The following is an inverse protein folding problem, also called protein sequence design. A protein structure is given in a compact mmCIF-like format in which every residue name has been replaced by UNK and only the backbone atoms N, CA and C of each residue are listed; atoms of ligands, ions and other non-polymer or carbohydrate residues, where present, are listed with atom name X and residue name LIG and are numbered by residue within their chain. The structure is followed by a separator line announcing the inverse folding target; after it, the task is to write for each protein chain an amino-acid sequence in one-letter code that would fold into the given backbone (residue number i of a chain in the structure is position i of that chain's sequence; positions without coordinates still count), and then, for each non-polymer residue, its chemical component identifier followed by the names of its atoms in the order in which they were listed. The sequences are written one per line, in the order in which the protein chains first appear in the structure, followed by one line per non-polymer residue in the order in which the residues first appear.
data_IF_160542256877
#
_entry.id   IF_160542256877
#
_cell.length_a   1.000
_cell.length_b   1.000
_cell.length_c   1.000
_cell.angle_alpha   90.00
_cell.angle_beta   90.00
_cell.angle_gamma   90.00
#
_symmetry.space_group_name_H-M   'P 1'
#
loop_
_entity.id
_entity.type
_entity.pdbx_description
1 polymer ?
#
# COMPACT_ATOMS: atom_id res chain seq x y z
N UNK A 1 -1.23 25.88 7.85
CA UNK A 1 -1.02 24.35 6.92
C UNK A 1 -0.96 23.47 8.40
N UNK A 2 -1.76 22.39 8.03
CA UNK A 2 -1.95 21.04 9.27
C UNK A 2 -1.19 20.06 8.99
N UNK A 3 -1.09 20.27 10.76
CA UNK A 3 -0.18 19.02 11.25
C UNK A 3 0.05 17.82 10.50
N UNK A 4 -1.04 17.48 9.72
CA UNK A 4 -1.48 16.05 8.74
C UNK A 4 -0.59 16.30 6.88
N UNK A 5 -0.73 17.32 6.76
CA UNK A 5 -0.49 17.20 5.23
C UNK A 5 1.52 17.67 5.52
N UNK A 6 1.88 17.55 6.30
CA UNK A 6 3.66 17.32 6.73
C UNK A 6 4.13 15.99 6.66
N UNK A 7 3.12 15.28 7.69
CA UNK A 7 3.27 13.62 7.82
C UNK A 7 2.91 12.75 6.73
N UNK A 8 2.03 12.80 6.00
CA UNK A 8 1.71 12.40 4.90
C UNK A 8 2.86 12.49 3.72
N UNK A 9 3.44 13.67 3.53
CA UNK A 9 4.49 13.82 2.61
C UNK A 9 5.62 13.25 2.54
N UNK A 10 5.84 13.42 4.25
CA UNK A 10 7.38 12.38 4.91
C UNK A 10 7.09 11.17 4.93
N UNK A 11 5.61 10.41 5.31
CA UNK A 11 5.46 9.04 4.90
C UNK A 11 5.54 8.64 3.10
N UNK A 12 5.89 9.61 2.12
CA UNK A 12 6.13 9.08 0.85
C UNK A 12 4.87 8.76 0.13
N UNK A 13 3.44 9.29 0.41
CA UNK A 13 2.05 9.35 0.18
C UNK A 13 2.14 10.20 -0.52
N UNK A 14 2.40 11.34 -0.57
CA UNK A 14 2.64 12.39 -1.97
C UNK A 14 3.31 11.94 -2.85
N UNK A 15 4.64 11.09 -2.85
CA UNK A 15 5.59 10.68 -3.61
C UNK A 15 5.23 10.31 -5.01
N UNK A 16 5.74 10.32 -5.63
CA UNK A 16 6.04 9.71 -7.85
C UNK A 16 5.13 8.52 -7.37
N UNK A 17 6.21 7.25 -6.85
CA UNK A 17 5.84 6.09 -6.19
C UNK A 17 4.37 5.91 -6.23
N UNK A 18 3.97 6.50 -5.56
CA UNK A 18 2.51 6.64 -4.82
C UNK A 18 1.42 6.93 -5.74
N UNK A 19 1.52 7.64 -6.82
CA UNK A 19 1.11 8.33 -7.92
C UNK A 19 1.29 7.13 -9.24
N UNK A 20 2.08 6.24 -9.35
CA UNK A 20 2.58 5.44 -10.19
C UNK A 20 2.09 4.15 -10.17
N UNK A 21 0.83 3.46 -11.21
CA UNK A 21 0.71 1.90 -10.54
C UNK A 21 1.44 1.02 -10.75
N UNK A 22 1.65 0.06 -9.72
CA UNK A 22 2.71 -0.33 -9.77
C UNK A 22 2.47 -2.17 -11.02
N UNK A 23 1.35 -1.92 -11.90
CA UNK A 23 1.89 -3.05 -12.56
C UNK A 23 1.19 -2.15 -14.10
N UNK A 24 1.21 -1.66 -14.57
CA UNK A 24 1.27 -0.84 -16.05
C UNK A 24 2.15 0.40 -16.41
N UNK A 25 2.88 0.66 -14.36
CA UNK A 25 3.72 1.95 -14.43
C UNK A 25 3.12 2.94 -14.83
N UNK A 26 1.42 2.93 -15.27
CA UNK A 26 0.53 4.34 -15.54
C UNK A 26 0.73 5.75 -14.37
N UNK A 27 0.77 6.62 -14.96
CA UNK A 27 1.07 8.02 -13.26
C UNK A 27 -0.42 8.78 -13.36
N UNK A 28 -0.72 8.66 -12.22
CA UNK A 28 -2.14 9.44 -12.05
C UNK A 28 -1.76 10.55 -11.38
N UNK A 29 -2.82 11.63 -11.35
CA UNK A 29 -2.35 13.07 -10.69
C UNK A 29 -2.81 12.87 -8.81
N UNK A 30 -3.07 11.18 -8.65
CA UNK A 30 -3.21 11.07 -7.28
C UNK A 30 -3.81 9.81 -6.65
N UNK A 31 -2.86 9.48 -5.74
CA UNK A 31 -2.74 7.73 -5.57
C UNK A 31 -4.49 7.33 -5.17
N UNK A 32 -5.25 7.77 -4.75
CA UNK A 32 -6.89 7.81 -5.28
C UNK A 32 -7.11 7.33 -6.29
N UNK A 33 -6.76 7.82 -7.53
CA UNK A 33 -6.76 7.59 -8.72
C UNK A 33 -5.85 6.44 -9.40
N UNK A 34 -4.64 6.13 -8.67
CA UNK A 34 -4.40 4.73 -9.35
C UNK A 34 -4.86 3.63 -8.41
N UNK A 35 -5.38 3.90 -7.12
CA UNK A 35 -6.61 3.12 -6.57
C UNK A 35 -7.66 2.83 -7.30
N UNK A 36 -8.52 3.45 -8.24
CA UNK A 36 -9.62 3.34 -8.74
C UNK A 36 -8.73 2.45 -9.88
N UNK A 37 -7.67 3.08 -10.63
CA UNK A 37 -7.46 1.93 -11.61
C UNK A 37 -6.98 0.62 -11.59
N UNK A 38 -6.20 0.76 -10.76
CA UNK A 38 -5.84 -0.75 -9.94
C UNK A 38 -6.83 -1.66 -9.42
N UNK A 39 -8.20 -1.38 -9.13
CA UNK A 39 -9.29 -1.81 -9.14
C UNK A 39 -10.56 -2.04 -10.24
N UNK A 40 -9.71 -1.49 -11.18
CA UNK A 40 -10.86 -1.84 -12.51
C UNK A 40 -9.99 -2.58 -12.76
N UNK A 41 -8.66 -2.44 -13.39
CA UNK A 41 -7.82 -2.85 -14.52
C UNK A 41 -6.96 -4.08 -13.96
N UNK A 42 -6.70 -4.01 -12.19
CA UNK A 42 -5.32 -5.19 -12.36
C UNK A 42 -6.44 -5.88 -10.72
N UNK A 43 -7.79 -5.90 -10.90
CA UNK A 43 -8.78 -6.76 -9.66
C UNK A 43 -8.13 -8.20 -9.49
N UNK A 44 -7.26 -9.04 -9.75
CA UNK A 44 -7.13 -10.08 -9.26
C UNK A 44 -5.36 -10.25 -8.77
N UNK A 45 -4.76 -9.07 -9.05
CA UNK A 45 -3.36 -8.74 -8.70
C UNK A 45 -3.28 -7.77 -7.50
N UNK A 46 -4.24 -7.43 -6.86
CA UNK A 46 -4.45 -6.36 -5.68
C UNK A 46 -3.81 -6.65 -4.62
N UNK A 47 -3.40 -8.10 -4.24
CA UNK A 47 -3.42 -8.74 -3.16
C UNK A 47 -1.84 -7.79 -2.63
N UNK A 48 -1.77 -7.16 -1.45
CA UNK A 48 -0.48 -7.14 -0.59
C UNK A 48 0.32 -5.89 -1.36
N UNK A 49 -0.14 -4.54 -2.01
CA UNK A 49 0.40 -3.61 -2.59
C UNK A 49 1.44 -2.88 -2.15
N UNK A 50 0.64 -2.10 -0.82
CA UNK A 50 1.77 -1.07 -0.16
C UNK A 50 1.83 -2.04 0.73
N UNK A 51 2.97 -1.91 1.48
CA UNK A 51 3.87 -2.03 2.31
C UNK A 51 4.03 -0.51 3.23
N UNK A 52 4.68 -1.72 4.42
CA UNK A 52 5.13 -0.52 5.03
C UNK A 52 6.40 -0.95 5.72
N UNK A 53 7.51 0.13 5.11
CA UNK A 53 8.73 -0.44 5.15
C UNK A 53 9.79 -1.27 6.85
N UNK A 54 8.70 -0.56 7.77
CA UNK A 54 8.91 -0.62 9.12
C UNK A 54 9.12 -1.89 9.42
N UNK A 55 7.81 -1.83 9.48
CA UNK A 55 6.63 -3.41 10.01
C UNK A 55 6.61 -4.11 9.36
N UNK A 56 7.27 -3.89 7.83
CA UNK A 56 7.09 -4.96 6.47
C UNK A 56 5.26 -5.33 6.79
N UNK A 57 4.40 -4.77 6.98
CA UNK A 57 2.76 -4.72 6.67
C UNK A 57 2.65 -4.84 5.58
N UNK A 58 1.51 -5.47 4.69
CA UNK A 58 0.91 -5.23 3.47
C UNK A 58 -0.34 -4.90 3.87
N UNK A 59 -0.50 -4.11 3.02
CA UNK A 59 -1.99 -3.88 2.47
C UNK A 59 -2.47 -3.95 1.02
N UNK A 60 -3.56 -3.67 0.57
CA UNK A 60 -4.11 -3.91 -0.48
C UNK A 60 -4.63 -3.00 -0.76
N UNK A 61 -4.41 -1.37 -0.13
CA UNK A 61 -4.77 0.04 -0.13
C UNK A 61 -3.98 0.98 0.38
N UNK A 62 -4.09 2.36 -0.22
CA UNK A 62 -3.41 3.29 0.69
C UNK A 62 -4.15 3.56 2.16
N UNK A 63 -5.24 3.68 1.91
CA UNK A 63 -6.49 4.38 3.10
C UNK A 63 -5.56 3.22 4.19
N UNK A 64 -5.54 1.92 3.79
CA UNK A 64 -5.70 0.90 5.39
C UNK A 64 -3.89 1.24 5.49
N UNK A 65 -2.67 1.50 5.39
CA UNK A 65 -1.98 1.79 5.31
C UNK A 65 -1.71 3.09 6.10
N UNK A 66 -2.47 4.12 5.60
CA UNK A 66 -2.68 5.46 6.22
C UNK A 66 -3.19 5.22 7.92
N UNK A 67 -4.57 4.27 8.09
CA UNK A 67 -4.80 3.88 9.18
C UNK A 67 -3.52 3.17 9.86
N UNK A 68 -2.79 2.06 9.41
CA UNK A 68 -1.97 1.55 10.18
C UNK A 68 -1.22 2.84 10.75
N UNK A 69 -0.64 3.77 9.97
CA UNK A 69 0.28 4.88 11.08
C UNK A 69 -0.60 5.70 12.01
N UNK A 70 -1.59 5.90 11.62
CA UNK A 70 -2.43 6.76 12.64
C UNK A 70 -2.52 5.83 14.15
N UNK A 71 -3.03 4.45 14.24
CA UNK A 71 -3.05 3.91 15.27
C UNK A 71 -2.22 3.56 15.92
N UNK A 72 -1.13 4.69 16.16
CA UNK A 72 0.30 4.39 16.49
C UNK A 72 1.44 3.02 16.56
N UNK A 73 0.50 1.94 15.32
CA UNK A 73 1.21 0.78 14.98
C UNK A 73 2.62 0.51 14.22
N UNK A 74 3.00 2.23 13.40
CA UNK A 74 3.78 2.36 13.22
C UNK A 74 4.07 3.75 12.77
N UNK A 75 4.74 4.68 13.80
CA UNK A 75 4.87 5.87 13.64
C UNK A 75 5.65 6.76 12.79
N UNK A 76 6.73 5.49 12.33
CA UNK A 76 7.60 6.06 11.49
C UNK A 76 8.17 5.33 10.21
N UNK A 77 6.74 4.44 9.97
CA UNK A 77 6.77 3.60 8.68
C UNK A 77 6.45 4.63 6.98
N UNK A 78 7.31 4.16 6.75
CA UNK A 78 7.14 4.48 5.12
C UNK A 78 6.33 3.95 4.39
N UNK A 79 5.90 4.11 3.16
CA UNK A 79 5.47 3.56 2.24
C UNK A 79 5.99 2.47 1.33
N UNK A 80 6.03 1.87 1.11
CA UNK A 80 6.50 0.89 -0.32
C UNK A 80 5.54 0.21 -0.67
N UNK A 81 6.25 0.22 -2.26
CA UNK A 81 5.09 -0.23 -3.07
C UNK A 81 5.69 -1.57 -3.85
N UNK A 82 5.41 -3.07 -3.66
CA UNK A 82 5.75 -3.93 -4.12
C UNK A 82 4.90 -4.38 -5.71
N UNK A 83 5.82 -3.87 -6.58
CA UNK A 83 5.63 -4.30 -7.89
C UNK A 83 5.29 -6.12 -8.03
N UNK A 84 4.11 -6.80 -8.35
CA UNK A 84 4.02 -8.52 -8.55
C UNK A 84 4.26 -8.61 -9.83
N UNK A 85 5.90 -8.24 -10.44
CA UNK A 85 6.06 -8.94 -11.53
C UNK A 85 6.12 -10.22 -11.34
N UNK A 86 5.68 -10.45 -12.51
CA UNK A 86 6.22 -12.23 -12.86
C UNK A 86 5.86 -13.22 -12.96
N UNK A 87 4.71 -13.84 -11.58
CA UNK A 87 4.15 -15.18 -11.58
C UNK A 87 2.79 -15.04 -10.93
N UNK A 88 1.88 -15.73 -12.37
CA UNK A 88 0.30 -16.11 -11.43
C UNK A 88 0.75 -17.11 -10.81
N UNK A 89 1.05 -16.77 -9.08
CA UNK A 89 0.58 -17.58 -7.97
C UNK A 89 -0.31 -17.07 -7.23
N UNK A 90 -1.69 -17.69 -7.26
CA UNK A 90 -2.74 -17.75 -6.44
C UNK A 90 -2.47 -17.83 -5.26
N UNK A 91 -1.92 -16.73 -4.37
CA UNK A 91 -1.01 -17.01 -3.01
C UNK A 91 -2.79 -16.91 -1.87
N UNK A 92 -2.76 -18.62 -1.90
CA UNK A 92 -3.78 -19.08 -0.73
C UNK A 92 -3.71 -18.28 0.82
N UNK A 93 -4.18 -17.57 0.65
CA UNK A 93 -4.51 -17.15 2.19
C UNK A 93 -4.29 -17.98 3.17
N UNK A 94 -2.89 -17.55 3.93
CA UNK A 94 -2.38 -18.89 4.90
C UNK A 94 -3.16 -17.58 6.26
N UNK A 95 -4.62 -18.04 6.44
CA UNK A 95 -5.11 -17.42 7.94
C UNK A 95 -3.92 -17.64 8.65
N UNK A 96 -3.80 -16.49 9.80
CA UNK A 96 -2.92 -16.44 10.90
C UNK A 96 -3.53 -17.69 11.69
N UNK A 97 -2.30 -18.46 11.71
CA UNK A 97 -2.52 -19.21 13.26
C UNK A 97 -2.14 -19.11 13.96
N UNK A 98 -2.66 -17.90 15.09
CA UNK A 98 -2.28 -17.88 16.44
C UNK A 98 -2.82 -19.37 16.73
N UNK A 99 -1.41 -20.22 17.38
CA UNK A 99 -1.16 -20.82 17.79
C UNK A 99 -1.00 -20.32 19.51
N UNK A 100 -2.35 -20.27 20.19
CA UNK A 100 -2.71 -19.64 21.56
C UNK A 100 -2.17 -21.28 22.13
N UNK A 101 -1.27 -21.57 23.32
CA UNK A 101 -0.85 -22.97 24.11
C UNK A 101 -2.43 -23.15 25.06
#
# INVERSE_FOLDING_TARGET
HTKSEFQYVSRGIRSLEARTCPYCDEQFASCHMVEHHTRRMHMAQRTEVYGCSECGRWCCTVMALIKHWDKHACPSGRLVIRKPNDTAVPRIRKRDETKVS
#
